data_IF_934551208127
#
_entry.id   IF_934551208127
#
_cell.length_a   1.000
_cell.length_b   1.000
_cell.length_c   1.000
_cell.angle_alpha   90.00
_cell.angle_beta   90.00
_cell.angle_gamma   90.00
#
_symmetry.space_group_name_H-M   'P 1'
#
loop_
_entity.id
_entity.type
_entity.pdbx_description
1 polymer ?
#
# COMPACT_ATOMS: atom_id res chain seq x y z
N UNK A 1 -9.91 -14.45 1.88
CA UNK A 1 -9.30 -14.05 0.03
C UNK A 1 -8.93 -12.70 0.13
N UNK A 2 -7.42 -12.11 -0.03
CA UNK A 2 -7.46 -10.79 -0.54
C UNK A 2 -8.55 -9.75 -1.52
N UNK A 3 -9.19 -9.15 -1.31
CA UNK A 3 -9.69 -7.85 -2.03
C UNK A 3 -9.34 -7.54 -3.25
N UNK A 4 -8.01 -7.46 -3.64
CA UNK A 4 -6.54 -6.90 -4.40
C UNK A 4 -6.48 -7.72 -5.23
N UNK A 5 -6.76 -9.13 -5.51
CA UNK A 5 -6.71 -10.44 -6.43
C UNK A 5 -7.69 -9.82 -8.08
N UNK A 6 -6.59 -9.36 -8.89
CA UNK A 6 -7.28 -9.74 -9.78
C UNK A 6 -7.07 -7.62 -9.85
N UNK A 7 -6.91 -7.02 -9.25
CA UNK A 7 -6.57 -5.12 -9.37
C UNK A 7 -5.90 -4.51 -9.63
N UNK A 8 -4.40 -5.21 -9.89
CA UNK A 8 -3.00 -5.05 -9.43
C UNK A 8 -2.52 -3.31 -9.85
N UNK A 9 -3.31 -3.35 -11.36
CA UNK A 9 -3.05 -2.40 -11.82
C UNK A 9 -3.76 -0.62 -11.86
N UNK A 10 -4.90 -0.68 -10.51
CA UNK A 10 -5.67 -0.16 -9.59
C UNK A 10 -4.62 0.35 -8.31
N UNK A 11 -3.55 -0.78 -7.71
CA UNK A 11 -2.71 -0.24 -6.91
C UNK A 11 -1.29 -0.05 -7.54
N UNK A 12 -0.82 0.35 -8.70
CA UNK A 12 0.52 0.71 -9.39
C UNK A 12 0.11 2.43 -9.73
N UNK A 13 0.72 3.04 -8.90
CA UNK A 13 0.80 3.95 -8.88
C UNK A 13 2.33 5.02 -9.45
N UNK A 14 3.52 3.93 -9.74
CA UNK A 14 4.59 4.48 -10.48
C UNK A 14 4.66 4.95 -11.44
N UNK A 15 3.36 4.52 -12.45
CA UNK A 15 3.83 4.78 -13.97
C UNK A 15 2.33 5.81 -14.42
N UNK A 16 1.92 6.29 -13.55
CA UNK A 16 1.11 7.06 -13.07
C UNK A 16 1.47 8.95 -14.17
N UNK A 17 1.07 9.09 -15.37
CA UNK A 17 1.58 10.51 -15.79
C UNK A 17 0.79 11.94 -15.23
N UNK A 18 1.18 12.90 -14.44
CA UNK A 18 -0.15 13.91 -14.61
C UNK A 18 -0.34 14.32 -13.22
N UNK A 19 -0.05 13.67 -12.10
CA UNK A 19 -0.56 14.11 -10.61
C UNK A 19 -1.13 13.00 -10.51
N UNK A 20 -2.67 12.33 -10.95
CA UNK A 20 -3.49 11.35 -10.63
C UNK A 20 -3.09 10.20 -9.72
N UNK A 21 -1.94 10.29 -9.61
CA UNK A 21 -1.33 9.38 -8.76
C UNK A 21 -1.91 9.41 -7.12
N UNK A 22 -2.61 10.84 -6.55
CA UNK A 22 -2.97 10.93 -5.54
C UNK A 22 -4.53 10.53 -5.66
N UNK A 23 -5.42 10.63 -6.20
CA UNK A 23 -7.01 9.74 -6.80
C UNK A 23 -6.45 8.59 -6.81
N UNK A 24 -5.45 7.38 -7.56
CA UNK A 24 -5.62 6.48 -7.34
C UNK A 24 -5.20 5.43 -6.00
N UNK A 25 -4.07 6.51 -5.40
CA UNK A 25 -3.81 6.32 -3.98
C UNK A 25 -5.28 6.16 -3.09
N UNK A 26 -6.21 7.35 -3.20
CA UNK A 26 -7.17 7.24 -2.13
C UNK A 26 -8.02 6.09 -2.72
N UNK A 27 -8.14 5.62 -4.29
CA UNK A 27 -8.91 4.76 -4.24
C UNK A 27 -8.33 3.16 -4.14
N UNK A 28 -7.17 3.40 -4.18
CA UNK A 28 -6.56 1.49 -3.39
C UNK A 28 -6.36 1.92 -1.53
N UNK A 29 -6.82 2.61 -1.01
CA UNK A 29 -6.38 3.11 0.21
C UNK A 29 -8.34 2.79 0.92
N UNK A 30 -9.07 3.06 -0.30
CA UNK A 30 -10.40 2.61 -0.03
C UNK A 30 -10.66 1.22 0.08
N UNK A 31 -10.28 0.66 -0.75
CA UNK A 31 -10.32 -0.46 -1.48
C UNK A 31 -9.60 -1.87 -0.70
N UNK A 32 -8.19 -1.20 -0.05
CA UNK A 32 -7.64 -1.85 0.95
C UNK A 32 -8.83 -2.17 2.47
N UNK A 33 -9.44 -1.05 2.94
CA UNK A 33 -10.14 -0.88 4.21
C UNK A 33 -11.07 -2.09 4.19
N UNK A 34 -11.44 -2.57 4.99
CA UNK A 34 -11.88 -3.70 5.13
C UNK A 34 -11.16 -5.05 4.79
N UNK A 35 -10.41 -5.40 4.18
CA UNK A 35 -9.98 -6.05 3.58
C UNK A 35 -9.08 -7.44 4.96
N UNK A 36 -9.74 -8.88 5.19
CA UNK A 36 -9.83 -9.95 5.80
C UNK A 36 -8.01 -10.10 5.94
N UNK A 37 -7.18 -9.66 5.06
CA UNK A 37 -5.84 -9.90 5.19
C UNK A 37 -4.91 -8.92 5.10
N UNK A 38 -5.53 -7.83 5.74
CA UNK A 38 -4.69 -6.51 5.71
C UNK A 38 -3.63 -6.72 6.59
N UNK A 39 -3.52 -7.38 7.71
CA UNK A 39 -2.40 -7.71 8.82
C UNK A 39 -1.04 -8.71 7.97
N UNK A 40 -1.56 -9.53 7.45
CA UNK A 40 -0.44 -10.31 6.83
C UNK A 40 -0.25 -9.42 5.17
N UNK A 41 -0.97 -9.03 4.45
CA UNK A 41 -0.71 -7.85 3.24
C UNK A 41 0.37 -7.11 3.88
N UNK A 42 0.29 -6.70 4.91
CA UNK A 42 1.22 -5.34 5.63
C UNK A 42 3.03 -6.61 6.06
N UNK A 43 2.39 -7.27 6.47
CA UNK A 43 3.42 -7.89 6.86
C UNK A 43 4.55 -8.59 5.14
N UNK A 44 3.55 -8.97 4.78
CA UNK A 44 4.04 -9.11 3.00
C UNK A 44 4.80 -8.27 2.52
N UNK A 45 4.33 -7.01 2.62
CA UNK A 45 5.18 -5.67 2.14
C UNK A 45 6.97 -5.13 2.46
N UNK A 46 6.49 -4.97 4.00
CA UNK A 46 7.56 -5.13 4.81
C UNK A 46 8.56 -6.07 5.01
N UNK A 47 8.36 -7.37 4.13
CA UNK A 47 9.43 -8.53 4.10
C UNK A 47 9.83 -8.14 2.52
N UNK A 48 8.96 -7.99 1.67
CA UNK A 48 9.69 -7.77 0.09
C UNK A 48 10.08 -6.34 -0.42
N UNK A 49 10.03 -5.60 0.88
CA UNK A 49 10.57 -3.74 0.48
C UNK A 49 9.56 -3.07 -0.60
N UNK A 50 8.04 -3.84 -0.64
CA UNK A 50 7.41 -3.17 -1.84
C UNK A 50 7.65 -1.34 -1.95
N UNK A 51 7.60 -1.26 -3.11
CA UNK A 51 7.70 0.85 -3.44
C UNK A 51 6.76 0.57 -4.35
N UNK A 52 5.88 1.88 -4.42
CA UNK A 52 5.79 2.08 -5.90
C UNK A 52 4.20 1.92 -5.84
N UNK A 53 3.57 1.33 -4.88
CA UNK A 53 2.67 0.81 -4.81
C UNK A 53 1.89 0.60 -3.25
N UNK A 54 0.89 0.58 -3.56
CA UNK A 54 -0.70 0.37 -1.85
C UNK A 54 -0.59 -0.73 -1.79
N UNK A 55 0.14 -0.71 -0.51
CA UNK A 55 -0.13 -2.15 0.29
C UNK A 55 -0.83 -2.05 1.28
N UNK A 56 -1.76 -2.94 2.04
CA UNK A 56 -2.36 -2.73 3.35
C UNK A 56 -3.13 -1.58 3.61
N UNK A 57 -3.54 -0.67 2.65
CA UNK A 57 -3.96 0.87 2.61
C UNK A 57 -3.26 2.02 2.54
N UNK A 58 -1.79 1.15 2.67
CA UNK A 58 -0.92 2.21 3.16
C UNK A 58 0.14 2.02 1.47
N UNK A 59 0.14 3.60 1.34
CA UNK A 59 0.84 4.03 0.28
C UNK A 59 2.67 4.15 0.05
N UNK A 60 3.13 3.21 -0.41
CA UNK A 60 4.89 2.94 -0.45
C UNK A 60 4.96 4.12 -1.35
N UNK A 61 5.99 5.51 -1.29
CA UNK A 61 6.50 6.19 -2.28
C UNK A 61 7.47 5.18 -3.56
N UNK A 62 7.53 5.36 -4.47
CA UNK A 62 8.62 4.87 -5.53
C UNK A 62 10.03 5.36 -4.91
N UNK A 63 10.36 6.43 -5.05
CA UNK A 63 11.90 6.95 -4.04
C UNK A 63 11.62 6.31 -2.58
N UNK A 64 13.00 5.59 -2.40
CA UNK A 64 13.84 4.90 -1.25
C UNK A 64 14.19 5.91 -0.30
N UNK A 65 14.48 7.16 -0.68
CA UNK A 65 15.34 7.73 -0.09
C UNK A 65 14.40 9.30 0.61
N UNK A 66 13.13 9.03 -0.08
CA UNK A 66 12.21 10.06 0.79
C UNK A 66 11.71 10.11 2.27
N UNK A 67 11.86 10.53 2.84
CA UNK A 67 11.17 10.44 4.43
C UNK A 67 10.00 10.13 4.80
N UNK A 68 9.10 9.83 3.25
CA UNK A 68 7.65 9.23 3.33
C UNK A 68 7.64 8.15 3.30
N UNK A 69 8.73 7.32 3.41
CA UNK A 69 8.75 5.63 2.87
C UNK A 69 9.18 5.07 4.48
N UNK A 70 9.70 5.61 5.86
CA UNK A 70 9.75 5.82 6.94
C UNK A 70 8.76 5.80 6.99
N UNK A 71 7.99 7.03 7.01
CA UNK A 71 6.14 6.81 7.57
C UNK A 71 5.31 6.09 7.34
N UNK A 72 5.47 5.90 5.69
CA UNK A 72 4.75 4.44 5.49
C UNK A 72 5.16 3.05 5.62
N UNK A 73 6.78 2.74 6.27
CA UNK A 73 7.00 1.50 6.75
C UNK A 73 6.30 1.30 8.24
N UNK A 74 6.25 2.71 8.84
CA UNK A 74 5.34 2.36 10.55
C UNK A 74 3.75 2.49 10.32
N UNK A 75 3.00 2.94 9.23
CA UNK A 75 2.00 2.56 9.45
C UNK A 75 1.74 0.83 8.69
N UNK A 76 2.47 0.26 7.96
CA UNK A 76 2.51 -1.03 7.81
C UNK A 76 2.89 -1.75 8.90
N UNK A 77 3.52 -1.25 9.81
CA UNK A 77 3.95 -2.55 11.00
C UNK A 77 2.75 -1.81 12.01
N UNK A 78 2.28 -0.55 12.11
CA UNK A 78 1.20 -0.40 12.73
C UNK A 78 -0.27 -1.47 12.37
N UNK A 79 -0.82 -1.33 11.34
CA UNK A 79 -1.11 -2.59 10.55
C UNK A 79 -1.25 -3.76 10.58
N UNK A 80 0.07 -4.33 10.68
CA UNK A 80 0.45 -5.10 10.80
C UNK A 80 0.06 -6.35 12.05
N UNK A 81 0.19 -5.17 13.10
CA UNK A 81 0.25 -5.70 14.84
C UNK A 81 -1.44 -5.33 14.98
N UNK A 82 -2.40 -4.26 14.59
CA UNK A 82 -3.50 -4.04 14.88
C UNK A 82 -4.81 -4.76 14.20
N UNK A 83 -4.33 -5.63 13.51
CA UNK A 83 -5.52 -6.37 12.76
C UNK A 83 -5.55 -7.85 12.88
N UNK A 84 -5.35 -8.42 14.10
CA UNK A 84 -5.15 -10.12 14.62
C UNK A 84 -6.91 -10.43 15.21
#
# INVERSE_FOLDING_TARGET
MSRCRGRAAEYEYANVPGGQWRTKREAAEQLCAGCPVMAQCAHIALKHHALGMVWAGVPIPPEHDSPHVVKARMELIERALHHG
#
